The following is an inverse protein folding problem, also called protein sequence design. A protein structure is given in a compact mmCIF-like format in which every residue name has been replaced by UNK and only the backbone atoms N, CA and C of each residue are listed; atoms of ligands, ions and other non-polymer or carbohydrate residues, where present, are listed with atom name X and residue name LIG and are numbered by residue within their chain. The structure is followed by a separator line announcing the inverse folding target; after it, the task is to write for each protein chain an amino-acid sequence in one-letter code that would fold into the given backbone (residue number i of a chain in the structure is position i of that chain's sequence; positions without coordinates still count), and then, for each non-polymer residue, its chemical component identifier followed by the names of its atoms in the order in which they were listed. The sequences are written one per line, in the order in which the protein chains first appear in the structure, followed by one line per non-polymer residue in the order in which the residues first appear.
data_IF_360866613645
#
_entry.id   IF_360866613645
#
_cell.length_a   1.000
_cell.length_b   1.000
_cell.length_c   1.000
_cell.angle_alpha   90.00
_cell.angle_beta   90.00
_cell.angle_gamma   90.00
#
_symmetry.space_group_name_H-M   'P 1'
#
loop_
_entity.id
_entity.type
_entity.pdbx_description
1 polymer ?
#
# COMPACT_ATOMS: atom_id res chain seq x y z
N UNK A 1 -24.31 -4.02 -4.36
CA UNK A 1 -23.05 -3.19 -4.35
C UNK A 1 -22.09 -3.07 -5.14
N UNK A 2 -21.69 -2.49 -6.24
CA UNK A 2 -20.67 -2.79 -7.53
C UNK A 2 -19.09 -3.35 -7.01
N UNK A 3 -18.60 -4.43 -7.66
CA UNK A 3 -18.13 -4.77 -7.13
C UNK A 3 -16.91 -3.88 -8.64
N UNK A 4 -15.43 -3.93 -8.15
CA UNK A 4 -14.49 -3.41 -9.33
C UNK A 4 -13.13 -4.66 -9.11
N UNK A 5 -12.60 -5.28 -10.15
CA UNK A 5 -11.33 -6.19 -9.84
C UNK A 5 -10.29 -4.48 -10.15
N UNK A 6 -9.09 -5.70 -9.21
CA UNK A 6 -7.97 -4.18 -9.57
C UNK A 6 -7.14 -5.39 -9.99
N UNK A 7 -6.28 -4.84 -11.10
CA UNK A 7 -5.24 -5.67 -11.26
C UNK A 7 -4.09 -4.79 -11.43
N UNK A 8 -2.76 -5.24 -10.27
CA UNK A 8 -1.42 -3.92 -9.88
C UNK A 8 -0.48 -5.23 -10.27
N UNK A 9 0.32 -4.62 -11.10
CA UNK A 9 2.01 -5.21 -11.14
C UNK A 9 3.07 -4.80 -10.24
N UNK A 10 3.80 -5.51 -9.87
CA UNK A 10 4.48 -5.03 -8.59
C UNK A 10 5.74 -6.17 -9.08
N UNK A 11 7.04 -5.67 -8.71
CA UNK A 11 8.43 -6.56 -8.82
C UNK A 11 8.28 -8.10 -7.79
N UNK A 12 8.61 -8.88 -8.48
CA UNK A 12 8.67 -10.03 -7.74
C UNK A 12 9.22 -10.28 -6.26
N UNK A 13 10.22 -9.86 -6.17
CA UNK A 13 10.77 -10.04 -4.40
C UNK A 13 9.98 -8.88 -3.81
N UNK A 14 9.39 -8.02 -4.13
CA UNK A 14 8.68 -6.79 -3.35
C UNK A 14 6.95 -7.83 -3.16
N UNK A 15 6.35 -8.75 -4.44
CA UNK A 15 5.06 -9.29 -4.24
C UNK A 15 5.55 -10.55 -3.43
N UNK A 16 6.95 -11.73 -2.95
CA UNK A 16 7.00 -12.25 -2.61
C UNK A 16 7.30 -11.98 -0.93
N UNK A 17 7.70 -10.77 -0.70
CA UNK A 17 8.21 -10.22 0.99
C UNK A 17 6.75 -10.00 0.97
N UNK A 18 5.58 -9.74 0.70
CA UNK A 18 4.46 -9.06 0.91
C UNK A 18 4.13 -10.75 1.25
N UNK A 19 3.34 -11.47 0.59
CA UNK A 19 3.23 -12.71 0.66
C UNK A 19 3.27 -13.06 2.08
N UNK A 20 5.07 -13.64 2.12
CA UNK A 20 5.39 -13.84 3.73
C UNK A 20 4.57 -12.94 5.13
N UNK A 21 4.92 -11.95 5.18
CA UNK A 21 4.56 -10.98 5.75
C UNK A 21 3.02 -11.49 5.76
N UNK A 22 2.11 -11.23 4.90
CA UNK A 22 0.08 -11.44 4.90
C UNK A 22 0.27 -13.12 5.86
N UNK A 23 1.13 -13.86 4.88
CA UNK A 23 1.10 -15.68 6.09
C UNK A 23 1.54 -15.83 7.54
N UNK A 24 2.75 -14.98 7.69
CA UNK A 24 2.51 -14.41 9.55
C UNK A 24 1.87 -13.81 10.04
N UNK A 25 0.75 -13.32 9.64
CA UNK A 25 -0.37 -12.60 10.20
C UNK A 25 -1.45 -13.29 10.09
N UNK A 26 -1.52 -14.92 9.76
CA UNK A 26 -2.76 -15.58 9.07
C UNK A 26 -3.35 -14.95 8.15
N UNK A 27 -3.05 -14.16 7.21
CA UNK A 27 -3.94 -13.41 6.36
C UNK A 27 -3.91 -13.82 4.53
N UNK A 28 -4.56 -13.48 3.77
CA UNK A 28 -4.11 -13.42 2.37
C UNK A 28 -4.08 -11.60 1.94
N UNK A 29 -3.14 -11.79 0.91
CA UNK A 29 -2.61 -10.50 0.40
C UNK A 29 -3.45 -9.93 0.10
N UNK A 30 -5.00 -10.29 -0.15
CA UNK A 30 -6.36 -9.42 -0.86
C UNK A 30 -6.80 -9.17 0.50
N UNK A 31 -6.75 -10.05 1.52
CA UNK A 31 -7.09 -9.20 2.93
C UNK A 31 -6.74 -7.97 3.33
N UNK A 32 -5.21 -8.13 3.24
CA UNK A 32 -4.58 -7.18 3.41
C UNK A 32 -4.52 -5.56 2.81
N UNK A 33 -5.02 -5.70 1.21
CA UNK A 33 -5.18 -4.85 0.64
C UNK A 33 -6.92 -4.25 0.65
N UNK A 34 -7.25 -5.25 1.05
CA UNK A 34 -8.68 -4.82 1.67
C UNK A 34 -8.92 -4.35 2.66
N UNK A 35 -7.72 -4.05 4.17
CA UNK A 35 -7.76 -3.38 5.20
C UNK A 35 -7.12 -2.14 4.75
N UNK A 36 -5.58 -2.10 3.98
CA UNK A 36 -5.19 -0.77 3.21
C UNK A 36 -6.21 -0.02 2.85
N UNK A 37 -7.37 -0.53 1.49
CA UNK A 37 -8.11 0.29 0.95
C UNK A 37 -9.22 1.22 2.14
N UNK A 38 -9.46 0.07 2.73
CA UNK A 38 -10.46 0.85 4.36
C UNK A 38 -9.75 1.78 4.71
N UNK A 39 -8.62 1.60 5.46
CA UNK A 39 -8.10 2.57 6.11
C UNK A 39 -7.78 4.00 5.62
N UNK A 40 -7.55 3.83 3.74
CA UNK A 40 -7.16 5.21 3.63
C UNK A 40 -8.54 6.14 3.25
N UNK A 41 -9.83 4.81 2.95
CA UNK A 41 -10.86 5.91 2.63
C UNK A 41 -11.32 6.42 4.31
N UNK A 42 -11.03 5.85 5.50
CA UNK A 42 -11.27 6.47 6.69
C UNK A 42 -10.94 7.22 7.31
N UNK A 43 -9.32 7.62 7.10
CA UNK A 43 -8.64 8.43 7.39
C UNK A 43 -8.07 9.61 6.41
N UNK A 44 -8.91 9.22 5.27
CA UNK A 44 -8.50 10.31 4.06
C UNK A 44 -7.57 10.54 3.60
N UNK A 45 -6.44 9.67 3.66
CA UNK A 45 -5.17 9.89 3.32
C UNK A 45 -4.30 8.02 3.98
N UNK A 46 -2.60 8.21 3.53
CA UNK A 46 -2.32 7.18 3.87
C UNK A 46 -1.97 6.70 5.22
N UNK A 47 -2.52 5.38 5.74
CA UNK A 47 -1.98 5.01 7.02
C UNK A 47 -0.79 4.64 7.53
N UNK A 48 -0.08 5.06 6.82
CA UNK A 48 1.44 4.99 7.55
C UNK A 48 1.95 6.17 7.44
N UNK A 49 3.41 6.30 8.08
CA UNK A 49 3.80 7.49 8.17
C UNK A 49 5.23 6.74 7.75
N UNK A 50 5.89 7.40 6.70
CA UNK A 50 6.62 7.40 5.14
C UNK A 50 7.70 7.63 5.08
N UNK A 51 8.90 7.34 5.96
CA UNK A 51 10.15 7.65 6.25
C UNK A 51 11.32 7.96 4.97
N UNK A 52 11.45 8.51 4.52
CA UNK A 52 12.22 8.69 2.70
C UNK A 52 13.70 8.01 3.07
N UNK A 53 14.20 7.24 3.49
CA UNK A 53 15.66 6.81 3.92
C UNK A 53 15.05 5.00 3.64
N UNK A 54 15.80 4.61 2.45
CA UNK A 54 16.67 3.52 1.48
C UNK A 54 15.61 2.00 1.96
N UNK A 55 14.64 2.06 2.37
CA UNK A 55 13.24 0.81 2.50
C UNK A 55 11.92 1.38 2.35
N UNK A 56 11.45 1.05 1.25
CA UNK A 56 10.60 2.21 0.85
C UNK A 56 9.20 2.18 1.42
N UNK A 57 8.98 4.16 2.06
CA UNK A 57 8.15 4.34 2.29
C UNK A 57 8.43 6.18 1.70
N UNK A 58 8.10 7.05 1.62
CA UNK A 58 7.96 9.12 1.61
C UNK A 58 7.18 9.70 1.68
N UNK A 59 7.74 10.69 2.62
CA UNK A 59 6.47 11.24 4.01
C UNK A 59 5.73 12.75 2.97
N UNK A 60 4.34 12.00 2.87
CA UNK A 60 3.20 13.03 2.28
C UNK A 60 3.30 13.87 3.75
N UNK A 61 3.36 14.88 3.71
CA UNK A 61 2.43 15.91 4.65
C UNK A 61 1.36 16.31 4.09
N UNK A 62 1.48 16.36 2.65
CA UNK A 62 0.58 16.77 1.79
C UNK A 62 0.13 16.02 0.43
N UNK A 63 -1.35 15.93 0.18
CA UNK A 63 -1.83 15.63 -1.16
C UNK A 63 -0.97 15.80 -2.88
N UNK A 64 -0.33 16.38 -2.35
CA UNK A 64 0.62 17.02 -3.70
C UNK A 64 2.26 16.15 -3.82
N UNK A 65 2.58 16.18 -2.50
CA UNK A 65 3.85 15.32 -2.27
C UNK A 65 3.34 13.51 -2.40
N UNK A 66 2.41 13.26 -2.28
CA UNK A 66 2.00 11.90 -2.50
C UNK A 66 1.58 11.68 -3.59
N UNK A 67 0.89 12.67 -4.59
CA UNK A 67 1.27 12.33 -5.98
C UNK A 67 2.49 12.25 -6.75
N UNK A 68 3.52 13.28 -6.05
CA UNK A 68 4.99 13.11 -6.81
C UNK A 68 5.27 12.08 -6.26
N UNK A 69 4.98 11.01 -5.02
CA UNK A 69 5.78 9.89 -4.34
C UNK A 69 5.22 8.72 -5.60
N UNK A 70 3.70 8.88 -6.09
CA UNK A 70 2.95 7.59 -6.87
C UNK A 70 3.77 8.02 -8.02
N UNK A 71 4.05 9.24 -8.97
CA UNK A 71 4.38 9.22 -10.16
C UNK A 71 5.86 8.60 -10.49
N UNK A 72 6.57 8.65 -8.68
CA UNK A 72 7.94 7.64 -8.81
C UNK A 72 7.97 6.64 -9.01
N UNK A 73 6.88 5.57 -8.70
CA UNK A 73 6.58 4.27 -8.59
C UNK A 73 6.53 3.79 -10.06
#
# INVERSE_FOLDING_TARGET
MAKRTVTIELDEDRMEAFAEICESMDMSESTAFRIFVHAVVAERGIPFLVKASDDVVAVCHSMEEFRAFVDSL
#
